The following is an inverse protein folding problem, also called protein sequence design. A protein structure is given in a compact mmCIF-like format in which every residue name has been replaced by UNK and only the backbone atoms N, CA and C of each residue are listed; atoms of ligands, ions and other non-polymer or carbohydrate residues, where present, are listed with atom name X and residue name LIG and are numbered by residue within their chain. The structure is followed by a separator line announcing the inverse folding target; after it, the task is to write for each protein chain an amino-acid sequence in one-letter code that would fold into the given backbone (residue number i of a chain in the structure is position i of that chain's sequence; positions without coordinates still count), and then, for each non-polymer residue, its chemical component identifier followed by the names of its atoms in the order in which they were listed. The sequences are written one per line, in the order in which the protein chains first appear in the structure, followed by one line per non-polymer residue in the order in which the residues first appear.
data_IF_403505243828
#
_entry.id   IF_403505243828
#
_cell.length_a   1.000
_cell.length_b   1.000
_cell.length_c   1.000
_cell.angle_alpha   90.00
_cell.angle_beta   90.00
_cell.angle_gamma   90.00
#
_symmetry.space_group_name_H-M   'P 1'
#
loop_
_entity.id
_entity.type
_entity.pdbx_description
1 polymer ?
#
# COMPACT_ATOMS: atom_id res chain seq x y z
N UNK A 1 -0.93 8.25 8.67
CA UNK A 1 0.40 7.86 7.81
C UNK A 1 0.70 8.72 8.32
N UNK A 2 0.99 10.23 8.32
CA UNK A 2 2.00 10.97 8.37
C UNK A 2 2.74 10.72 9.83
N UNK A 3 1.89 10.31 11.38
CA UNK A 3 2.30 10.16 11.96
C UNK A 3 3.88 8.75 11.79
N UNK A 4 2.59 7.73 11.11
CA UNK A 4 3.87 6.45 11.18
C UNK A 4 5.28 7.34 10.22
N UNK A 5 5.04 7.86 9.18
CA UNK A 5 6.08 8.38 8.36
C UNK A 5 7.03 8.80 8.81
N UNK A 6 6.55 10.02 10.11
CA UNK A 6 7.37 10.03 11.25
C UNK A 6 8.48 9.32 11.97
N UNK A 7 7.80 8.54 12.74
CA UNK A 7 8.43 7.60 13.27
C UNK A 7 9.40 6.93 12.45
N UNK A 8 8.86 6.52 11.64
CA UNK A 8 9.84 5.82 9.93
C UNK A 8 11.23 6.71 9.72
N UNK A 9 11.01 8.07 9.60
CA UNK A 9 12.38 9.16 9.53
C UNK A 9 12.62 9.14 10.74
N UNK A 10 12.82 8.82 11.48
CA UNK A 10 13.32 8.85 13.05
C UNK A 10 13.89 7.27 13.70
N UNK A 11 13.59 6.43 12.99
CA UNK A 11 14.36 5.01 13.25
C UNK A 11 15.48 5.15 11.69
N UNK A 12 15.37 5.24 10.71
CA UNK A 12 16.34 5.53 9.93
C UNK A 12 16.97 6.61 9.69
N UNK A 13 17.53 7.46 10.28
CA UNK A 13 17.77 8.79 10.89
C UNK A 13 19.18 8.35 9.69
N UNK A 14 19.46 9.38 8.71
CA UNK A 14 20.56 9.79 8.22
C UNK A 14 21.67 9.97 8.87
N UNK A 15 21.76 9.97 9.98
CA UNK A 15 23.31 11.17 11.05
C UNK A 15 24.39 10.37 11.25
N UNK A 16 24.60 8.98 10.93
CA UNK A 16 25.80 8.11 10.85
C UNK A 16 25.87 7.42 10.19
N UNK A 17 26.05 7.40 8.75
CA UNK A 17 26.37 6.90 7.61
C UNK A 17 27.79 6.64 7.01
N UNK A 18 28.36 5.53 6.92
CA UNK A 18 30.07 5.58 6.33
C UNK A 18 29.34 4.67 4.89
N UNK A 19 30.25 4.05 4.20
CA UNK A 19 30.24 3.43 2.96
C UNK A 19 30.56 2.10 3.51
N UNK A 20 29.26 1.65 3.53
CA UNK A 20 29.83 0.18 4.45
C UNK A 20 28.48 -0.93 4.13
N UNK A 21 28.55 -2.08 3.87
CA UNK A 21 27.56 -3.22 3.30
C UNK A 21 26.19 -2.99 4.64
N UNK A 22 26.64 -2.87 5.76
CA UNK A 22 25.24 -2.50 6.73
C UNK A 22 24.69 -1.65 5.59
N UNK A 23 25.33 -0.35 5.84
CA UNK A 23 24.34 1.07 5.20
C UNK A 23 22.98 0.04 3.79
N UNK A 24 23.64 -0.14 3.07
CA UNK A 24 22.97 -0.86 2.02
C UNK A 24 21.94 -1.79 2.69
N UNK A 25 22.08 -2.18 3.48
CA UNK A 25 21.25 -3.42 4.20
C UNK A 25 19.49 -2.13 4.82
N UNK A 26 20.54 -1.21 5.47
CA UNK A 26 19.54 -0.42 5.88
C UNK A 26 18.26 0.26 5.10
N UNK A 27 19.27 0.94 4.14
CA UNK A 27 18.26 1.66 2.70
C UNK A 27 17.18 0.57 2.15
N UNK A 28 17.65 -0.86 1.99
CA UNK A 28 16.96 -1.97 1.64
C UNK A 28 16.12 -1.98 2.36
N UNK A 29 15.84 -1.91 3.76
CA UNK A 29 15.14 -2.22 4.74
C UNK A 29 14.51 -1.09 5.01
N UNK A 30 14.65 0.15 5.13
CA UNK A 30 13.90 1.23 4.33
C UNK A 30 12.59 1.30 3.61
N UNK A 31 13.12 0.58 1.93
CA UNK A 31 12.31 0.89 1.26
C UNK A 31 11.24 -0.13 1.24
N UNK A 32 11.75 -1.50 1.69
CA UNK A 32 10.57 -2.79 1.84
C UNK A 32 9.41 -2.29 3.28
N UNK A 33 9.96 -1.81 4.37
CA UNK A 33 9.46 -1.01 4.95
C UNK A 33 8.19 0.01 4.78
N UNK A 34 8.84 1.08 3.74
CA UNK A 34 7.72 1.86 3.00
C UNK A 34 6.41 1.16 2.27
N UNK A 35 6.87 0.21 1.64
CA UNK A 35 5.92 -0.82 0.81
C UNK A 35 4.85 -1.42 1.95
N UNK A 36 5.57 -2.12 2.59
CA UNK A 36 5.08 -3.11 3.51
C UNK A 36 3.64 -1.77 4.36
N UNK A 37 4.41 -0.70 4.79
CA UNK A 37 3.56 0.19 5.48
C UNK A 37 2.06 0.51 4.77
N UNK A 38 2.37 1.00 3.74
CA UNK A 38 1.40 1.50 2.46
C UNK A 38 0.86 0.53 2.24
N UNK A 39 0.98 -1.05 2.08
CA UNK A 39 0.12 -1.75 1.98
C UNK A 39 -0.86 -2.23 3.21
N UNK A 40 -0.27 -1.96 4.48
CA UNK A 40 -1.68 -1.69 5.14
C UNK A 40 -2.00 -0.82 5.91
N UNK A 41 -1.81 0.54 5.25
CA UNK A 41 -2.78 1.52 5.51
C UNK A 41 -4.41 1.72 4.27
N UNK A 42 -3.97 0.24 3.41
CA UNK A 42 -5.48 0.43 2.27
C UNK A 42 -6.38 -0.57 3.27
N UNK A 43 -6.03 -1.19 4.96
CA UNK A 43 -6.85 -2.14 5.06
C UNK A 43 -8.23 -1.78 5.88
N UNK A 44 -8.19 -0.49 6.24
CA UNK A 44 -9.33 0.84 6.38
C UNK A 44 -10.55 1.03 5.30
N UNK A 45 -9.95 0.77 3.84
CA UNK A 45 -10.54 0.96 2.75
C UNK A 45 -11.61 -0.87 2.96
N UNK A 46 -11.27 -1.61 3.05
CA UNK A 46 -11.76 -3.36 3.50
C UNK A 46 -13.26 -2.74 4.00
N UNK A 47 -12.81 -2.61 5.23
CA UNK A 47 -13.93 -2.76 6.16
C UNK A 47 -15.14 -1.63 6.02
N UNK A 48 -14.55 -0.32 5.43
CA UNK A 48 -15.03 0.94 4.96
C UNK A 48 -16.39 0.04 3.80
N UNK A 49 -15.51 -0.54 2.63
CA UNK A 49 -16.44 -0.85 1.78
C UNK A 49 -17.15 -2.16 2.37
N UNK A 50 -16.94 -3.21 2.88
CA UNK A 50 -17.99 -3.99 3.89
C UNK A 50 -19.46 -2.96 4.36
N UNK A 51 -19.09 -2.29 5.16
CA UNK A 51 -20.07 -1.35 5.91
C UNK A 51 -20.50 -0.97 4.82
N UNK A 52 -20.32 -0.79 3.07
CA UNK A 52 -21.14 0.37 2.18
C UNK A 52 -21.92 -0.92 1.68
N UNK A 53 -21.71 -1.86 1.14
CA UNK A 53 -22.29 -3.20 0.49
C UNK A 53 -23.66 -3.12 0.81
N UNK A 54 -23.86 -3.15 2.38
CA UNK A 54 -25.85 -3.27 2.48
C UNK A 54 -26.13 -2.35 1.84
N UNK A 55 -26.28 -1.07 1.88
CA UNK A 55 -26.72 0.12 1.86
C UNK A 55 -26.77 0.16 0.15
N UNK A 56 -25.85 -0.42 -0.97
CA UNK A 56 -25.82 -0.59 -2.06
C UNK A 56 -26.43 -1.55 -2.20
N UNK A 57 -26.78 -3.09 -1.69
CA UNK A 57 -28.02 -4.31 -2.35
C UNK A 57 -28.92 -3.55 -2.16
N UNK A 58 -29.47 -2.85 -0.72
CA UNK A 58 -30.71 -2.60 -0.48
C UNK A 58 -30.62 -1.31 -1.78
N UNK A 59 -29.88 -0.65 -2.44
CA UNK A 59 -30.69 0.56 -3.78
C UNK A 59 -30.52 -0.31 -4.56
N UNK A 60 -29.54 -0.71 -4.87
CA UNK A 60 -29.71 -2.38 -6.37
C UNK A 60 -31.09 -2.63 -6.49
N UNK A 61 -31.62 -3.46 -5.39
CA UNK A 61 -33.27 -4.00 -5.40
C UNK A 61 -34.23 -2.78 -5.71
N UNK A 62 -34.04 -1.70 -5.85
CA UNK A 62 -35.20 -0.94 -5.70
C UNK A 62 -34.73 -0.20 -7.41
N UNK A 63 -33.89 -0.96 -7.84
CA UNK A 63 -33.41 -0.59 -9.79
C UNK A 63 -32.81 0.43 -9.80
N UNK A 64 -32.41 1.16 -8.67
CA UNK A 64 -31.41 2.88 -8.97
C UNK A 64 -30.55 3.31 -9.64
N UNK A 65 -29.58 1.90 -9.47
CA UNK A 65 -28.32 2.47 -10.43
C UNK A 65 -27.86 0.56 -10.64
N UNK A 66 -26.81 0.45 -11.37
CA UNK A 66 -26.49 -0.83 -12.08
C UNK A 66 -25.18 -0.75 -11.15
N UNK A 67 -24.51 -2.15 -10.95
CA UNK A 67 -22.77 -2.25 -9.99
C UNK A 67 -22.07 -1.18 -10.49
N UNK A 68 -22.02 -0.93 -12.04
CA UNK A 68 -20.71 -0.27 -12.45
C UNK A 68 -20.22 1.17 -12.35
N UNK A 69 -21.92 1.73 -12.09
CA UNK A 69 -22.38 2.89 -12.20
C UNK A 69 -21.78 3.01 -10.37
N UNK A 70 -21.82 2.46 -9.28
CA UNK A 70 -21.31 2.63 -8.65
C UNK A 70 -19.58 2.27 -7.66
N UNK A 71 -19.19 1.40 -9.15
CA UNK A 71 -18.08 0.93 -8.82
C UNK A 71 -16.95 2.35 -9.41
N UNK A 72 -17.40 2.88 -10.90
CA UNK A 72 -16.30 4.22 -11.34
C UNK A 72 -16.41 4.97 -10.24
N UNK A 73 -17.33 5.83 -9.59
CA UNK A 73 -16.97 6.75 -9.16
C UNK A 73 -16.04 6.63 -7.90
N UNK A 74 -16.42 5.29 -7.20
CA UNK A 74 -15.70 5.09 -5.81
C UNK A 74 -14.06 4.95 -6.23
N UNK A 75 -13.49 4.34 -7.43
CA UNK A 75 -12.29 4.04 -8.37
C UNK A 75 -11.64 5.55 -8.29
N UNK A 76 -12.77 6.67 -9.26
CA UNK A 76 -12.06 7.46 -9.69
C UNK A 76 -11.71 8.88 -8.50
N UNK A 77 -12.81 8.23 -7.76
CA UNK A 77 -12.39 9.48 -6.01
C UNK A 77 -11.03 9.09 -5.29
N UNK A 78 -10.65 7.80 -5.65
CA UNK A 78 -9.57 7.47 -4.78
C UNK A 78 -8.54 7.49 -5.47
N UNK A 79 -8.17 7.92 -6.89
CA UNK A 79 -7.00 8.47 -7.18
C UNK A 79 -6.51 9.60 -6.31
N UNK A 80 -7.01 10.54 -6.29
CA UNK A 80 -6.34 12.03 -6.07
C UNK A 80 -5.78 11.33 -4.45
N UNK A 81 -6.95 10.80 -3.95
CA UNK A 81 -6.41 10.12 -2.61
C UNK A 81 -5.21 9.69 -1.87
N UNK A 82 -5.50 8.45 -3.40
CA UNK A 82 -3.90 7.64 -3.00
C UNK A 82 -2.73 8.59 -3.92
N UNK A 83 -2.87 9.58 -4.46
CA UNK A 83 -1.60 10.59 -4.72
C UNK A 83 -0.91 11.13 -3.99
N UNK A 84 -2.01 11.88 -2.56
CA UNK A 84 -1.53 12.57 -1.41
C UNK A 84 -1.25 11.37 -0.75
N UNK A 85 -1.71 10.91 -0.52
CA UNK A 85 -0.97 9.57 0.33
C UNK A 85 -0.01 9.18 0.34
N UNK A 86 0.67 8.67 -0.75
CA UNK A 86 2.15 8.61 -1.56
C UNK A 86 2.86 9.97 -1.26
N UNK A 87 2.14 11.11 -1.53
CA UNK A 87 3.07 12.55 -1.67
C UNK A 87 3.26 12.79 -0.08
N UNK A 88 2.66 12.55 0.78
CA UNK A 88 2.64 12.61 2.38
C UNK A 88 3.99 11.90 2.84
N UNK A 89 3.69 10.47 2.53
CA UNK A 89 4.90 9.38 2.73
C UNK A 89 5.97 9.91 2.31
N UNK A 90 6.78 10.38 1.35
CA UNK A 90 7.05 10.50 0.69
C UNK A 90 8.19 11.38 0.77
N UNK A 91 7.46 12.79 1.04
CA UNK A 91 7.60 14.14 1.33
C UNK A 91 8.56 14.13 3.19
N UNK A 92 8.06 13.08 3.37
CA UNK A 92 8.43 13.22 5.00
C UNK A 92 9.37 11.55 5.02
N UNK A 93 9.63 11.07 4.54
CA UNK A 93 11.08 9.79 4.00
C UNK A 93 11.79 10.01 3.61
N UNK A 94 11.73 10.82 2.17
CA UNK A 94 12.68 10.82 1.67
C UNK A 94 14.12 11.46 1.96
N UNK A 95 13.96 12.75 2.23
CA UNK A 95 14.75 13.46 2.80
C UNK A 95 15.45 12.91 4.42
N UNK A 96 14.61 12.50 4.92
CA UNK A 96 14.62 12.52 6.34
C UNK A 96 15.91 11.01 6.63
N UNK A 97 15.26 10.10 5.28
CA UNK A 97 16.38 8.42 5.33
C UNK A 97 17.48 8.66 5.01
N UNK A 98 17.63 10.08 3.77
CA UNK A 98 18.64 10.59 3.23
C UNK A 98 19.00 9.98 1.73
N UNK A 99 17.71 9.31 1.27
CA UNK A 99 18.16 8.89 -0.02
C UNK A 99 18.58 9.78 -1.09
N UNK A 100 19.14 9.64 -1.92
CA UNK A 100 19.82 10.34 -3.55
C UNK A 100 19.11 11.50 -3.95
N UNK A 101 19.65 12.59 -3.60
CA UNK A 101 18.95 14.24 -3.81
C UNK A 101 18.32 14.18 -5.27
N UNK A 102 18.18 13.35 -5.93
CA UNK A 102 17.93 13.51 -7.65
C UNK A 102 16.74 13.60 -7.80
N UNK A 103 16.22 14.56 -8.13
CA UNK A 103 14.60 14.94 -8.80
C UNK A 103 13.61 13.61 -9.66
N UNK A 104 14.64 13.21 -10.05
CA UNK A 104 13.95 12.40 -11.21
C UNK A 104 13.96 10.66 -9.82
N UNK A 105 14.82 10.71 -9.02
CA UNK A 105 14.77 9.58 -8.49
C UNK A 105 13.52 9.78 -7.20
N UNK A 106 13.43 10.75 -7.26
CA UNK A 106 12.29 11.24 -6.02
C UNK A 106 11.23 11.03 -6.77
N UNK A 107 10.55 11.56 -8.26
CA UNK A 107 9.02 11.30 -8.73
C UNK A 107 9.64 9.33 -9.36
N UNK A 108 10.15 9.34 -9.38
CA UNK A 108 10.17 7.71 -9.92
C UNK A 108 9.78 7.07 -8.59
N UNK A 109 10.32 6.64 -7.39
CA UNK A 109 9.90 6.53 -6.06
C UNK A 109 8.65 7.04 -5.89
N UNK A 110 8.31 8.35 -5.57
CA UNK A 110 6.37 8.61 -5.44
C UNK A 110 5.59 7.98 -6.57
N UNK A 111 5.35 7.83 -7.71
CA UNK A 111 5.28 7.24 -8.74
C UNK A 111 4.78 5.44 -8.35
N UNK A 112 6.08 4.88 -8.01
CA UNK A 112 5.71 3.60 -8.34
C UNK A 112 4.86 3.65 -6.27
N UNK A 113 5.24 3.74 -5.64
CA UNK A 113 4.28 4.23 -3.93
C UNK A 113 2.80 4.56 -4.20
N UNK A 114 2.43 5.07 -5.28
CA UNK A 114 1.08 6.02 -5.48
C UNK A 114 0.71 4.70 -6.23
N UNK A 115 0.91 4.23 -7.28
CA UNK A 115 0.31 3.25 -8.21
C UNK A 115 0.63 1.82 -7.04
N UNK A 116 1.48 1.26 -6.45
CA UNK A 116 1.36 0.66 -5.61
C UNK A 116 0.08 0.82 -3.91
N UNK A 117 -0.11 1.92 -3.53
CA UNK A 117 -1.44 2.38 -3.17
C UNK A 117 -2.68 1.96 -3.65
N UNK A 118 -2.46 2.47 -5.32
CA UNK A 118 -3.50 2.48 -5.65
C UNK A 118 -4.38 0.91 -5.73
N UNK A 119 -3.36 -0.14 -6.53
CA UNK A 119 -3.37 -1.30 -6.44
C UNK A 119 -4.02 -2.48 -5.32
N UNK A 120 -3.15 -1.96 -4.23
CA UNK A 120 -3.76 -2.46 -3.05
C UNK A 120 -5.04 -2.15 -2.61
N UNK A 121 -5.17 -0.92 -3.08
CA UNK A 121 -6.67 -0.60 -2.65
C UNK A 121 -8.00 -1.09 -3.54
N UNK A 122 -7.31 -1.31 -4.78
CA UNK A 122 -8.18 -2.51 -5.41
C UNK A 122 -8.23 -3.80 -5.25
N UNK A 123 -7.65 -4.11 -5.02
CA UNK A 123 -7.27 -5.64 -4.49
C UNK A 123 -8.32 -5.81 -3.40
N UNK A 124 -7.96 -4.84 -2.17
CA UNK A 124 -8.91 -4.84 -0.81
C UNK A 124 -10.73 -4.68 -1.43
N UNK A 125 -11.13 -3.54 -2.28
CA UNK A 125 -12.16 -3.79 -2.77
C UNK A 125 -12.86 -4.91 -3.42
N UNK A 126 -11.86 -5.43 -3.84
CA UNK A 126 -12.19 -6.54 -4.64
C UNK A 126 -12.73 -8.17 -3.74
N UNK A 127 -11.52 -7.83 -2.59
CA UNK A 127 -11.65 -9.13 -1.52
C UNK A 127 -13.00 -9.02 -0.51
N UNK A 128 -13.24 -7.60 -0.25
CA UNK A 128 -14.66 -6.88 0.43
C UNK A 128 -16.02 -6.90 -0.30
N UNK A 129 -15.72 -7.17 -1.47
CA UNK A 129 -17.13 -7.10 -2.44
C UNK A 129 -17.47 -8.87 -2.96
N UNK A 130 -16.01 -9.80 -2.71
CA UNK A 130 -16.53 -11.05 -3.20
C UNK A 130 -16.85 -11.78 -1.64
N UNK A 131 -16.53 -11.73 -0.44
CA UNK A 131 -16.74 -12.24 1.07
C UNK A 131 -17.55 -11.68 1.54
N UNK A 132 -18.13 -10.53 1.36
CA UNK A 132 -18.67 -9.67 2.01
C UNK A 132 -19.12 -9.48 3.63
N UNK A 133 -18.58 -10.28 4.32
CA UNK A 133 -18.51 -10.72 6.02
C UNK A 133 -16.63 -10.16 6.21
N UNK A 134 -16.62 -9.49 7.41
CA UNK A 134 -15.30 -9.26 8.18
C UNK A 134 -14.45 -9.90 8.29
N UNK A 135 -14.77 -11.31 8.97
CA UNK A 135 -14.23 -12.37 9.36
C UNK A 135 -13.53 -12.83 8.03
N UNK A 136 -14.18 -13.15 7.09
CA UNK A 136 -13.64 -14.32 5.81
C UNK A 136 -12.68 -12.98 5.35
N UNK A 137 -12.79 -12.01 5.11
CA UNK A 137 -12.19 -10.71 4.57
C UNK A 137 -10.62 -10.42 4.72
N UNK A 138 -10.63 -10.54 6.10
CA UNK A 138 -9.57 -10.64 6.99
C UNK A 138 -8.82 -11.39 7.03
N UNK A 139 -9.05 -13.00 6.86
CA UNK A 139 -7.91 -14.07 6.50
C UNK A 139 -7.75 -14.40 5.34
N UNK A 140 -8.17 -13.59 3.97
CA UNK A 140 -7.86 -13.94 2.76
C UNK A 140 -6.88 -12.68 2.52
N UNK A 141 -7.39 -11.43 3.49
CA UNK A 141 -5.88 -10.34 3.65
C UNK A 141 -4.77 -11.28 3.91
N UNK A 142 -5.21 -11.52 5.00
CA UNK A 142 -3.36 -11.85 5.87
C UNK A 142 -2.50 -13.04 4.86
N UNK A 143 -3.75 -13.90 4.15
CA UNK A 143 -3.48 -14.91 2.92
C UNK A 143 -2.71 -13.85 1.89
N UNK A 144 -3.25 -13.03 1.00
CA UNK A 144 -2.69 -12.35 0.55
C UNK A 144 -1.41 -11.50 0.69
N UNK A 145 -1.33 -10.51 1.77
CA UNK A 145 -0.31 -10.33 2.59
C UNK A 145 1.09 -11.07 2.55
N UNK A 146 0.71 -12.20 3.65
CA UNK A 146 1.74 -13.24 3.25
C UNK A 146 2.55 -14.09 1.84
N UNK A 147 1.30 -13.98 0.80
CA UNK A 147 2.17 -14.02 -0.21
C UNK A 147 3.03 -12.99 -1.14
N UNK A 148 2.34 -11.93 -0.94
CA UNK A 148 3.28 -10.62 -1.40
C UNK A 148 4.47 -10.10 -0.94
N UNK A 149 4.78 -11.03 0.53
CA UNK A 149 6.03 -10.30 1.03
C UNK A 149 6.98 -11.63 1.11
N UNK A 150 6.04 -13.19 0.94
CA UNK A 150 7.15 -13.73 0.51
C UNK A 150 7.92 -13.65 -0.67
N UNK A 151 6.84 -13.37 -1.88
CA UNK A 151 7.45 -13.27 -3.52
C UNK A 151 7.72 -11.91 -3.85
N UNK A 152 8.23 -10.69 -2.59
CA UNK A 152 8.44 -9.51 -2.85
C UNK A 152 9.81 -10.05 -2.95
N UNK A 153 10.78 -11.09 -2.83
CA UNK A 153 12.47 -10.64 -2.97
C UNK A 153 13.17 -10.07 -1.79
N UNK A 154 12.87 -9.32 -1.05
CA UNK A 154 12.99 -9.19 -0.13
C UNK A 154 13.36 -10.14 1.44
N UNK A 155 12.70 -10.53 1.99
CA UNK A 155 12.36 -12.18 2.81
C UNK A 155 13.16 -13.36 2.12
N UNK A 156 12.79 -13.77 1.10
CA UNK A 156 13.13 -14.76 0.27
C UNK A 156 14.10 -14.43 -1.28
N UNK A 157 15.02 -14.62 -1.13
CA UNK A 157 16.01 -14.37 -2.61
C UNK A 157 15.08 -15.03 -3.79
N UNK A 158 15.01 -13.90 -4.76
CA UNK A 158 14.37 -14.64 -5.85
C UNK A 158 14.97 -15.82 -6.56
N UNK A 159 16.50 -15.99 -6.49
CA UNK A 159 17.04 -17.40 -7.29
C UNK A 159 17.00 -18.08 -6.13
N UNK A 160 16.23 -18.57 -5.40
CA UNK A 160 16.24 -19.63 -4.13
C UNK A 160 14.70 -20.06 -4.41
N UNK A 161 13.47 -18.98 -5.27
CA UNK A 161 12.65 -19.45 -5.81
C UNK A 161 12.26 -20.71 -6.68
N UNK A 162 13.17 -21.83 -6.49
CA UNK A 162 13.37 -22.78 -8.03
C UNK A 162 11.59 -23.17 -7.80
N UNK A 163 11.17 -22.67 -8.84
CA UNK A 163 10.00 -23.73 -10.15
C UNK A 163 10.22 -24.86 -10.50
N UNK A 164 10.48 -25.81 -10.14
CA UNK A 164 10.78 -27.22 -10.55
C UNK A 164 9.65 -27.53 -11.20
#
# INVERSE_FOLDING_TARGET
LAIIALVTMSVFLRTRMTISFTHANYYMGALFFSIFMIMLNGIPEMSMQIGRLPSFYKQKSYYFYSSWAYAIPASVLKVPISILDSLVWISITYYGIGYTPTVSRFFCQFLILCLLHHSVTSQYRFIASYFQTPIVSFFYLFLALTVFLTFGGFILPKSKITIA
#
